data_IF_477331185836
#
_entry.id   IF_477331185836
#
_cell.length_a   1.000
_cell.length_b   1.000
_cell.length_c   1.000
_cell.angle_alpha   90.00
_cell.angle_beta   90.00
_cell.angle_gamma   90.00
#
_symmetry.space_group_name_H-M   'P 1'
#
loop_
_entity.id
_entity.type
_entity.pdbx_description
1 polymer ?
#
# COMPACT_ATOMS: atom_id res chain seq x y z
N UNK A 1 7.81 16.71 6.07
CA UNK A 1 7.07 14.95 6.07
C UNK A 1 6.13 14.76 4.83
N UNK A 2 5.71 13.62 4.66
CA UNK A 2 4.85 13.34 3.55
C UNK A 2 3.75 12.58 3.75
N UNK A 3 2.43 12.86 2.45
CA UNK A 3 1.17 11.69 2.76
C UNK A 3 1.15 10.48 2.74
N UNK A 4 0.68 9.09 3.30
CA UNK A 4 1.14 8.04 3.06
C UNK A 4 -0.21 7.48 2.50
N UNK A 5 -0.32 6.35 1.62
CA UNK A 5 -0.88 5.72 1.50
C UNK A 5 -1.72 5.12 2.81
N UNK A 6 -2.85 4.96 2.96
CA UNK A 6 -4.14 4.17 4.19
C UNK A 6 -4.05 2.65 3.77
N UNK A 7 -3.90 2.28 2.81
CA UNK A 7 -3.39 0.87 2.29
C UNK A 7 -1.77 0.21 2.75
N UNK A 8 -0.97 0.70 1.95
CA UNK A 8 0.31 0.20 1.99
C UNK A 8 1.22 0.76 2.90
N UNK A 9 1.04 2.09 3.59
CA UNK A 9 1.69 3.23 4.53
C UNK A 9 2.89 3.97 3.90
N UNK A 10 3.04 2.98 2.15
CA UNK A 10 4.27 3.86 1.87
C UNK A 10 3.81 5.73 1.53
N UNK A 11 4.91 6.24 1.04
CA UNK A 11 4.65 7.84 0.80
C UNK A 11 4.61 7.60 -0.24
N UNK A 12 3.11 8.76 -0.31
CA UNK A 12 2.57 9.46 -1.90
C UNK A 12 3.91 10.22 -2.87
N UNK A 13 4.64 10.79 -1.89
CA UNK A 13 5.61 12.03 -2.58
C UNK A 13 7.35 11.25 -2.62
N UNK A 14 7.61 10.01 -2.61
CA UNK A 14 8.92 9.29 -2.35
C UNK A 14 10.02 9.93 -3.15
N UNK A 15 9.52 9.55 -4.33
CA UNK A 15 10.28 9.40 -5.82
C UNK A 15 10.72 10.23 -6.31
N UNK A 16 12.36 10.87 -6.19
CA UNK A 16 12.67 11.74 -7.17
C UNK A 16 12.70 10.78 -8.38
N UNK A 17 12.46 11.68 -9.59
CA UNK A 17 12.43 10.97 -11.09
C UNK A 17 11.20 10.29 -11.50
N UNK A 18 9.83 10.71 -10.51
CA UNK A 18 8.36 10.82 -11.45
C UNK A 18 8.12 11.21 -13.03
N UNK A 19 9.05 11.81 -13.39
CA UNK A 19 8.80 12.37 -14.69
C UNK A 19 9.17 11.21 -15.01
N UNK A 20 9.72 10.32 -15.55
CA UNK A 20 10.11 9.15 -16.09
C UNK A 20 8.80 8.33 -16.56
N UNK A 21 7.89 8.66 -16.08
CA UNK A 21 6.29 8.10 -16.29
C UNK A 21 6.28 8.29 -17.65
N UNK A 22 6.66 9.39 -18.45
CA UNK A 22 6.43 10.08 -19.62
C UNK A 22 7.32 9.61 -20.49
N UNK A 23 8.46 9.13 -20.33
CA UNK A 23 9.51 8.34 -21.38
C UNK A 23 9.02 7.34 -21.82
N UNK A 24 7.68 6.42 -21.25
CA UNK A 24 7.40 5.20 -22.07
C UNK A 24 6.36 5.79 -22.96
N UNK A 25 6.09 6.77 -23.28
CA UNK A 25 5.51 6.71 -24.52
C UNK A 25 5.23 8.54 -24.96
N UNK A 26 5.28 8.31 -26.64
CA UNK A 26 5.61 9.60 -27.27
C UNK A 26 4.50 10.35 -27.31
N UNK A 27 3.58 10.37 -27.12
CA UNK A 27 2.01 11.15 -26.62
C UNK A 27 2.06 12.11 -25.41
N UNK A 28 2.31 10.85 -24.43
CA UNK A 28 2.84 11.13 -22.99
C UNK A 28 3.85 12.31 -22.77
N UNK A 29 5.32 11.91 -23.46
CA UNK A 29 6.07 12.71 -23.37
C UNK A 29 6.04 14.57 -23.75
N UNK A 30 5.33 14.09 -25.19
CA UNK A 30 4.54 15.41 -25.99
C UNK A 30 4.06 16.38 -24.54
N UNK A 31 2.87 15.53 -24.77
CA UNK A 31 1.96 16.58 -23.73
C UNK A 31 2.66 16.81 -22.67
N UNK A 32 3.57 16.51 -22.04
CA UNK A 32 4.42 16.98 -20.84
C UNK A 32 4.85 17.83 -21.41
N UNK A 33 6.04 17.82 -22.07
CA UNK A 33 7.28 18.87 -22.99
C UNK A 33 6.12 19.98 -22.78
N UNK A 34 4.58 19.88 -23.75
CA UNK A 34 3.94 21.06 -24.09
C UNK A 34 3.64 21.96 -22.83
N UNK A 35 2.60 20.85 -22.17
CA UNK A 35 2.16 21.66 -20.90
C UNK A 35 2.67 21.29 -19.54
N UNK A 36 3.29 20.58 -19.27
CA UNK A 36 4.22 20.36 -17.70
C UNK A 36 2.97 19.28 -17.40
N UNK A 37 1.81 18.80 -17.91
CA UNK A 37 0.96 17.99 -17.39
C UNK A 37 0.38 16.93 -18.42
N UNK A 38 -0.23 16.12 -18.21
CA UNK A 38 -0.73 15.00 -18.86
C UNK A 38 -2.43 14.97 -18.59
N UNK A 39 -3.38 15.19 -19.30
CA UNK A 39 -5.10 14.87 -18.72
C UNK A 39 -4.59 13.30 -19.67
N UNK A 40 -5.45 12.33 -19.15
CA UNK A 40 -6.15 11.04 -19.38
C UNK A 40 -7.16 10.55 -19.21
N UNK A 41 -7.60 9.62 -19.28
CA UNK A 41 -8.45 8.35 -18.32
C UNK A 41 -7.33 7.82 -17.71
N UNK A 42 -8.09 7.70 -15.99
CA UNK A 42 -7.97 7.01 -15.25
C UNK A 42 -7.39 5.46 -15.43
N UNK A 43 -8.32 4.79 -16.01
CA UNK A 43 -8.38 3.31 -16.91
C UNK A 43 -6.66 3.50 -17.46
N UNK A 44 -6.62 3.99 -18.09
CA UNK A 44 -5.63 4.10 -19.00
C UNK A 44 -4.18 4.15 -18.03
N UNK A 45 -4.02 4.75 -16.99
CA UNK A 45 -2.68 4.63 -16.16
C UNK A 45 -2.98 3.36 -15.61
N UNK A 46 -3.92 3.03 -15.21
CA UNK A 46 -4.52 1.97 -14.35
C UNK A 46 -4.43 0.76 -14.95
N UNK A 47 -4.31 0.75 -15.96
CA UNK A 47 -3.78 -0.74 -16.97
C UNK A 47 -2.36 -0.78 -17.33
N UNK A 48 -1.94 0.24 -17.17
CA UNK A 48 -0.07 0.49 -17.02
C UNK A 48 0.76 -0.52 -16.67
N UNK A 49 1.59 -0.75 -17.36
CA UNK A 49 2.70 -1.42 -16.24
C UNK A 49 4.02 -0.30 -16.54
N UNK A 50 4.87 0.31 -15.54
CA UNK A 50 5.66 0.99 -15.54
C UNK A 50 7.04 0.28 -15.53
N UNK A 51 8.08 0.17 -16.66
CA UNK A 51 9.05 -0.64 -16.82
C UNK A 51 10.41 0.22 -16.68
N UNK A 52 10.39 1.33 -17.21
CA UNK A 52 11.82 2.13 -17.03
C UNK A 52 11.84 2.54 -15.36
N UNK A 53 10.73 2.65 -14.58
CA UNK A 53 11.20 2.58 -12.86
C UNK A 53 10.09 2.10 -12.11
N UNK A 54 10.22 0.92 -11.55
CA UNK A 54 9.25 0.37 -10.45
C UNK A 54 8.96 1.07 -9.60
N UNK A 55 9.53 2.25 -9.49
CA UNK A 55 8.99 3.18 -8.10
C UNK A 55 8.03 3.79 -8.93
N UNK A 56 7.79 4.34 -10.07
CA UNK A 56 6.69 5.59 -10.64
C UNK A 56 5.30 5.35 -10.08
N UNK A 57 4.87 4.19 -9.75
CA UNK A 57 3.83 3.88 -8.91
C UNK A 57 3.48 4.33 -7.83
N UNK A 58 4.45 4.77 -7.05
CA UNK A 58 4.86 5.25 -5.77
C UNK A 58 4.02 6.67 -5.89
N UNK A 59 4.58 7.81 -6.63
CA UNK A 59 3.99 8.53 -7.07
C UNK A 59 2.59 9.41 -7.56
N UNK A 60 1.64 8.28 -8.05
CA UNK A 60 0.53 7.87 -8.64
C UNK A 60 -0.55 7.98 -7.36
N UNK A 61 -1.58 8.89 -6.75
CA UNK A 61 -2.48 8.42 -5.77
C UNK A 61 -4.26 8.88 -6.47
N UNK A 62 -4.82 8.32 -5.64
CA UNK A 62 -6.32 9.18 -5.17
C UNK A 62 -6.53 9.32 -4.09
N UNK A 63 -7.56 10.46 -3.69
CA UNK A 63 -7.71 10.85 -2.58
C UNK A 63 -9.60 10.30 -2.45
N UNK A 64 -9.61 10.39 -0.97
CA UNK A 64 -11.07 9.90 -0.69
C UNK A 64 -11.39 11.45 0.36
N UNK A 65 -12.05 12.05 -0.38
CA UNK A 65 -12.95 13.29 0.07
C UNK A 65 -14.05 13.64 0.58
N UNK A 66 -13.71 14.52 1.36
CA UNK A 66 -15.80 14.88 1.75
C UNK A 66 -16.15 15.81 0.77
N UNK A 67 -17.87 15.46 0.21
CA UNK A 67 -17.79 15.61 -0.61
C UNK A 67 -19.42 16.67 0.20
N UNK A 68 -19.25 18.35 0.30
CA UNK A 68 -20.34 18.53 1.10
C UNK A 68 -21.89 18.61 0.39
N UNK A 69 -21.42 18.66 -1.07
CA UNK A 69 -23.05 18.99 -2.14
C UNK A 69 -23.99 17.35 -1.58
N UNK A 70 -22.80 16.37 -1.15
CA UNK A 70 -23.31 15.10 -1.48
C UNK A 70 -23.50 14.76 0.02
N UNK A 71 -22.87 15.21 0.85
CA UNK A 71 -23.04 14.83 2.53
C UNK A 71 -21.98 13.38 2.60
N UNK A 72 -21.28 12.83 1.61
CA UNK A 72 -20.45 11.65 1.77
C UNK A 72 -19.16 11.96 1.04
N UNK A 73 -18.31 11.19 1.57
CA UNK A 73 -16.97 10.81 0.65
C UNK A 73 -17.30 10.26 -0.45
N UNK A 74 -16.61 10.62 -1.37
CA UNK A 74 -16.21 10.01 -2.76
C UNK A 74 -14.30 10.01 -3.02
N UNK A 75 -14.45 9.09 -3.98
CA UNK A 75 -13.09 9.02 -4.70
C UNK A 75 -13.00 9.49 -5.35
N UNK A 76 -11.69 10.92 -5.62
CA UNK A 76 -11.20 10.97 -6.21
C UNK A 76 -10.71 11.00 -7.85
N UNK A 77 -10.29 11.42 -8.93
CA UNK A 77 -9.70 10.89 -10.06
C UNK A 77 -8.26 10.36 -9.98
N UNK A 78 -6.79 10.17 -10.52
CA UNK A 78 -5.82 9.87 -10.32
C UNK A 78 -4.78 11.57 -10.36
N UNK A 79 -4.11 11.22 -9.28
CA UNK A 79 -3.03 12.65 -9.37
C UNK A 79 -1.67 12.03 -8.97
N UNK A 80 -0.67 12.34 -9.39
CA UNK A 80 0.88 12.19 -9.47
C UNK A 80 1.48 13.55 -8.33
N UNK A 81 2.32 13.15 -7.29
CA UNK A 81 3.02 13.70 -6.00
C UNK A 81 4.44 13.72 -6.39
N UNK A 82 5.03 15.06 -7.63
CA UNK A 82 6.24 15.09 -7.81
C UNK A 82 7.18 15.74 -6.42
N UNK A 83 8.23 14.86 -6.36
CA UNK A 83 9.23 16.08 -5.20
C UNK A 83 9.86 17.16 -6.06
N UNK A 84 10.36 16.81 -6.74
CA UNK A 84 11.24 17.92 -7.90
C UNK A 84 10.65 17.30 -9.81
N UNK A 85 10.88 18.06 -10.36
CA UNK A 85 10.78 18.48 -11.89
C UNK A 85 12.10 19.02 -12.54
N UNK A 86 12.87 18.38 -13.34
CA UNK A 86 13.79 18.93 -14.04
C UNK A 86 14.76 19.66 -13.03
N UNK A 87 15.34 18.63 -12.15
CA UNK A 87 15.93 18.77 -10.76
C UNK A 87 16.03 19.75 -10.04
N UNK A 88 14.78 20.68 -10.00
CA UNK A 88 14.19 21.70 -9.10
C UNK A 88 13.02 20.78 -8.10
N UNK A 89 13.43 20.90 -7.11
CA UNK A 89 12.71 20.77 -5.81
C UNK A 89 11.55 21.60 -5.90
N UNK A 90 10.21 20.56 -6.04
CA UNK A 90 8.80 21.29 -5.83
C UNK A 90 7.97 21.16 -4.37
N UNK A 91 8.00 22.82 -3.59
CA UNK A 91 7.20 22.90 -2.79
C UNK A 91 5.84 22.46 -2.48
N UNK A 92 5.67 20.78 -2.30
CA UNK A 92 4.38 20.75 -2.45
C UNK A 92 3.50 21.25 -1.23
N UNK A 93 3.00 22.17 -1.26
CA UNK A 93 2.37 22.63 -0.49
C UNK A 93 0.48 22.21 -0.65
N UNK A 94 0.48 21.30 -1.44
CA UNK A 94 -0.99 21.05 -2.60
C UNK A 94 -0.89 19.28 -3.15
N UNK A 95 -1.81 18.61 -2.74
CA UNK A 95 -1.86 17.61 -3.29
C UNK A 95 -2.86 17.58 -4.24
N UNK A 96 -3.39 17.56 -5.70
CA UNK A 96 -3.92 18.11 -6.39
C UNK A 96 -4.11 16.43 -7.47
N UNK A 97 -5.75 16.37 -7.61
CA UNK A 97 -6.26 15.49 -7.86
C UNK A 97 -7.73 15.47 -9.18
N UNK A 98 -7.81 15.16 -9.98
CA UNK A 98 -9.23 15.22 -10.63
C UNK A 98 -10.35 15.37 -10.22
N UNK A 99 -11.67 16.21 -10.10
CA UNK A 99 -12.41 15.92 -9.09
C UNK A 99 -13.49 14.67 -9.54
N UNK A 100 -13.09 14.24 -10.96
CA UNK A 100 -13.88 12.73 -11.42
C UNK A 100 -13.01 11.54 -11.48
N UNK A 101 -13.40 10.31 -10.96
CA UNK A 101 -12.55 9.63 -10.36
C UNK A 101 -12.29 8.83 -11.68
N UNK A 102 -12.66 8.73 -12.91
CA UNK A 102 -12.31 8.11 -14.34
C UNK A 102 -11.39 9.73 -15.19
N UNK A 103 -10.72 10.59 -14.02
CA UNK A 103 -9.97 10.85 -14.89
C UNK A 103 -8.18 10.84 -14.50
N UNK A 104 -7.34 10.98 -14.89
CA UNK A 104 -5.93 11.46 -14.08
C UNK A 104 -5.57 12.55 -14.72
N UNK A 105 -4.54 13.21 -13.62
CA UNK A 105 -3.37 14.09 -14.65
C UNK A 105 -2.17 13.97 -13.75
N UNK A 106 -1.53 13.49 -14.58
CA UNK A 106 0.20 13.28 -14.56
C UNK A 106 0.64 14.38 -14.85
N UNK A 107 1.89 14.44 -13.91
CA UNK A 107 2.82 15.72 -13.92
C UNK A 107 2.72 16.64 -13.06
N UNK A 108 2.78 17.95 -13.63
CA UNK A 108 2.58 19.21 -12.27
C UNK A 108 1.36 20.08 -12.69
N UNK A 109 0.31 19.90 -12.41
CA UNK A 109 -0.61 21.28 -12.69
C UNK A 109 0.00 22.37 -12.13
N UNK A 110 1.07 23.67 -12.85
CA UNK A 110 1.22 24.59 -12.22
C UNK A 110 0.32 25.35 -10.69
N UNK A 111 0.97 25.90 -9.76
CA UNK A 111 0.81 26.26 -9.03
C UNK A 111 -0.79 27.10 -9.00
N UNK A 112 -0.73 28.19 -10.39
CA UNK A 112 -1.65 29.10 -10.91
C UNK A 112 -2.20 28.67 -11.43
N UNK A 113 -2.81 27.47 -11.73
CA UNK A 113 -3.89 26.62 -12.46
C UNK A 113 -4.98 26.73 -12.07
N UNK A 114 -6.02 27.77 -12.17
CA UNK A 114 -6.94 27.61 -11.83
C UNK A 114 -7.89 26.83 -12.82
N UNK A 115 -7.80 25.45 -12.40
CA UNK A 115 -8.49 24.05 -12.91
C UNK A 115 -9.72 23.95 -12.45
N UNK A 116 -10.66 24.06 -12.73
CA UNK A 116 -11.81 23.76 -11.85
C UNK A 116 -12.28 22.00 -12.16
N UNK A 117 -11.62 21.62 -13.36
CA UNK A 117 -11.87 19.85 -12.39
C UNK A 117 -10.75 19.71 -11.61
N UNK A 118 -9.65 20.30 -11.02
CA UNK A 118 -8.83 19.72 -9.86
C UNK A 118 -9.51 20.60 -8.61
N UNK A 119 -9.23 19.07 -7.57
CA UNK A 119 -9.15 19.43 -6.54
C UNK A 119 -7.69 19.92 -5.61
N UNK A 120 -7.71 20.48 -5.14
CA UNK A 120 -6.44 20.77 -4.38
C UNK A 120 -6.72 20.77 -3.02
N UNK A 121 -5.61 19.92 -2.35
CA UNK A 121 -6.00 19.78 -0.96
C UNK A 121 -4.47 20.00 -0.32
N UNK A 122 -4.73 20.71 0.86
CA UNK A 122 -3.07 21.37 1.53
C UNK A 122 -2.84 20.03 2.08
N UNK A 123 -1.69 20.29 2.31
CA UNK A 123 -0.76 18.87 3.12
C UNK A 123 -0.82 18.67 4.20
N UNK A 124 -1.62 20.03 5.54
CA UNK A 124 -1.46 19.73 6.08
C UNK A 124 -3.03 18.73 6.82
N UNK A 125 -3.98 18.53 5.46
CA UNK A 125 -5.16 18.07 5.46
C UNK A 125 -5.31 16.50 5.56
N UNK A 126 -3.75 15.98 5.30
CA UNK A 126 -3.27 14.49 4.87
C UNK A 126 -2.43 14.13 5.63
N UNK A 127 -2.47 14.78 6.78
CA UNK A 127 -1.56 14.47 8.14
C UNK A 127 -2.31 13.64 8.92
N UNK A 128 -2.84 12.10 8.62
CA UNK A 128 -3.28 11.09 9.24
C UNK A 128 -2.28 10.44 10.32
N UNK A 129 -1.75 10.05 9.50
CA UNK A 129 -0.23 9.77 10.27
C UNK A 129 0.66 10.24 10.96
N UNK A 130 1.05 11.26 10.82
CA UNK A 130 2.41 11.86 11.85
C UNK A 130 1.67 12.55 13.20
N UNK A 131 2.09 12.32 14.33
CA UNK A 131 1.60 12.61 15.79
C UNK A 131 2.32 14.08 15.74
N UNK A 132 1.44 14.87 15.74
CA UNK A 132 2.05 16.46 15.94
C UNK A 132 1.10 17.07 16.87
N UNK A 133 1.69 18.38 17.32
CA UNK A 133 1.26 19.47 18.54
C UNK A 133 0.24 20.45 17.83
N UNK A 134 -0.49 20.08 16.77
CA UNK A 134 -1.62 20.90 15.43
C UNK A 134 -3.01 20.30 16.68
N UNK A 135 -3.78 21.30 16.57
CA UNK A 135 -5.13 21.36 16.60
C UNK A 135 -5.57 19.69 15.70
N UNK A 136 -6.72 18.87 16.43
CA UNK A 136 -7.50 17.88 15.37
C UNK A 136 -8.31 18.60 14.16
N UNK A 137 -7.89 17.69 13.59
CA UNK A 137 -8.23 18.52 11.34
C UNK A 137 -9.73 17.95 12.04
N UNK A 138 -10.27 18.50 11.79
CA UNK A 138 -12.09 18.46 11.23
C UNK A 138 -12.15 17.52 10.23
N UNK A 139 -12.67 16.28 10.43
CA UNK A 139 -13.01 15.66 9.51
C UNK A 139 -13.20 15.60 8.30
N UNK A 140 -13.91 16.49 8.37
CA UNK A 140 -14.63 16.79 6.64
C UNK A 140 -13.83 17.52 6.00
N UNK A 141 -12.97 17.95 6.78
CA UNK A 141 -11.37 18.79 5.54
C UNK A 141 -10.40 17.69 5.47
N UNK A 142 -10.37 16.27 6.28
CA UNK A 142 -9.67 15.81 6.44
C UNK A 142 -9.56 15.06 5.11
N UNK A 143 -8.53 14.55 4.21
CA UNK A 143 -8.42 13.86 2.96
C UNK A 143 -7.81 12.18 3.20
N UNK A 144 -8.10 11.41 2.80
CA UNK A 144 -7.37 10.24 2.92
C UNK A 144 -6.91 9.33 1.76
N UNK A 145 -5.21 9.42 1.35
CA UNK A 145 -4.61 9.25 0.29
C UNK A 145 -4.29 7.82 0.37
N UNK A 146 -4.33 7.34 -1.17
CA UNK A 146 -4.18 5.71 -1.02
C UNK A 146 -3.44 5.85 -2.81
N UNK A 147 -2.44 4.75 -2.46
CA UNK A 147 -1.97 4.73 -3.83
C UNK A 147 -2.98 4.10 -5.30
N UNK A 148 -2.72 4.60 -6.22
CA UNK A 148 -3.57 4.19 -7.07
C UNK A 148 -3.77 2.58 -7.33
N UNK A 149 -2.39 1.90 -7.19
CA UNK A 149 -2.70 0.30 -7.20
C UNK A 149 -3.18 -0.02 -6.07
N UNK A 150 -2.88 0.52 -4.35
CA UNK A 150 -3.26 -0.14 -3.75
C UNK A 150 -5.22 0.24 -3.43
N UNK A 151 -5.87 1.34 -4.14
CA UNK A 151 -7.27 1.13 -4.75
C UNK A 151 -7.54 0.02 -5.46
N UNK A 152 -7.02 -0.37 -6.61
CA UNK A 152 -7.11 -1.49 -7.72
C UNK A 152 -7.13 -2.83 -6.77
N UNK A 153 -6.56 -3.52 -6.15
CA UNK A 153 -6.20 -4.06 -5.26
C UNK A 153 -7.50 -4.27 -4.06
N UNK A 154 -7.65 -2.87 -3.55
CA UNK A 154 -9.13 -3.16 -2.56
C UNK A 154 -10.10 -3.09 -3.68
N UNK A 155 -10.35 -3.05 -4.77
CA UNK A 155 -11.87 -3.24 -5.22
C UNK A 155 -11.22 -4.60 -5.95
N UNK A 156 -10.03 -5.34 -5.76
CA UNK A 156 -10.14 -6.45 -6.14
C UNK A 156 -10.46 -7.77 -4.99
N UNK A 157 -10.01 -7.16 -3.76
CA UNK A 157 -10.15 -7.83 -2.28
C UNK A 157 -11.69 -7.40 -2.08
N UNK A 158 -12.18 -6.19 -1.69
CA UNK A 158 -13.76 -6.10 -1.19
C UNK A 158 -14.61 -6.05 -2.27
N UNK A 159 -14.11 -5.70 -2.97
CA UNK A 159 -15.06 -6.09 -4.37
C UNK A 159 -15.76 -4.05 -4.72
N UNK A 160 -16.81 -4.56 -5.46
CA UNK A 160 -17.83 -2.71 -5.67
C UNK A 160 -18.09 -1.95 -4.81
N UNK A 161 -18.37 -2.81 -3.78
CA UNK A 161 -19.25 -2.43 -2.78
C UNK A 161 -18.16 -1.28 -1.57
N UNK A 162 -16.88 -1.31 -1.59
CA UNK A 162 -16.05 0.03 -0.95
C UNK A 162 -16.01 1.11 -1.92
N UNK A 163 -16.88 1.00 -3.13
CA UNK A 163 -16.82 2.38 -3.89
C UNK A 163 -18.47 3.19 -2.78
N UNK A 164 -19.56 2.13 -2.72
CA UNK A 164 -20.72 2.50 -1.79
C UNK A 164 -20.72 2.78 -0.80
N UNK A 165 -19.69 1.85 -0.02
CA UNK A 165 -19.31 2.48 1.51
C UNK A 165 -17.92 2.61 1.70
N UNK A 166 -17.52 3.78 1.22
CA UNK A 166 -16.22 4.74 1.25
C UNK A 166 -15.98 5.42 2.70
N UNK A 167 -17.45 6.05 3.49
CA UNK A 167 -17.10 5.99 4.97
C UNK A 167 -16.59 4.79 5.34
N UNK A 168 -17.18 3.94 5.80
CA UNK A 168 -17.11 3.01 6.68
C UNK A 168 -15.45 2.42 6.10
N UNK A 169 -15.38 2.12 4.76
CA UNK A 169 -13.72 1.85 4.28
C UNK A 169 -13.02 2.91 4.87
N UNK A 170 -13.08 3.86 4.70
CA UNK A 170 -12.24 5.14 5.76
C UNK A 170 -11.72 4.50 7.20
N UNK A 171 -12.78 4.81 7.59
CA UNK A 171 -13.01 4.41 8.86
C UNK A 171 -12.46 3.51 9.27
N UNK A 172 -12.53 2.49 8.79
CA UNK A 172 -11.86 1.04 8.89
C UNK A 172 -10.22 0.88 8.77
N UNK A 173 -9.96 1.74 7.21
CA UNK A 173 -8.62 1.57 6.86
C UNK A 173 -7.40 2.28 7.81
N UNK A 174 -8.00 3.54 8.32
CA UNK A 174 -7.42 4.57 9.21
C UNK A 174 -7.62 3.58 10.76
N UNK A 175 -8.36 2.83 11.04
CA UNK A 175 -8.32 2.04 12.41
C UNK A 175 -7.30 0.54 12.47
N UNK A 176 -7.44 0.13 10.48
CA UNK A 176 -6.07 -0.99 10.67
C UNK A 176 -4.82 -0.40 10.46
N UNK A 177 -4.59 0.90 9.88
CA UNK A 177 -3.18 1.25 9.53
C UNK A 177 -2.71 1.73 10.78
N UNK A 178 -3.35 2.30 11.86
CA UNK A 178 -3.12 2.84 13.23
C UNK A 178 -2.88 1.37 14.17
N UNK A 179 -3.94 0.36 14.06
CA UNK A 179 -3.48 -1.06 14.99
C UNK A 179 -2.45 -1.54 14.38
N UNK A 180 -1.47 -1.02 13.29
CA UNK A 180 -0.50 -2.01 12.96
C UNK A 180 0.75 -0.77 13.71
N UNK A 181 1.12 -2.12 14.53
CA UNK A 181 2.74 -1.27 14.55
C UNK A 181 3.49 -1.81 13.86
N UNK A 182 4.51 -0.54 13.04
CA UNK A 182 5.28 -0.68 11.83
C UNK A 182 6.13 -1.40 12.60
N UNK A 183 7.12 -2.11 12.31
CA UNK A 183 8.06 -2.97 12.61
C UNK A 183 9.35 -1.99 12.75
N UNK A 184 9.70 -1.49 13.82
CA UNK A 184 10.86 -0.42 14.23
C UNK A 184 11.94 -0.50 12.88
N UNK A 185 12.64 -1.49 12.70
CA UNK A 185 13.51 -1.76 11.30
C UNK A 185 12.87 -1.46 10.58
N UNK A 186 11.62 -1.69 9.97
CA UNK A 186 11.18 -1.16 8.59
C UNK A 186 11.38 0.44 8.26
N UNK A 187 11.09 1.06 9.19
CA UNK A 187 11.21 2.33 9.40
C UNK A 187 12.45 3.34 9.43
N UNK A 188 13.69 2.35 9.06
CA UNK A 188 15.15 2.71 9.49
C UNK A 188 16.14 2.37 8.46
N UNK A 189 16.03 1.60 7.69
CA UNK A 189 16.77 0.88 6.12
C UNK A 189 15.99 1.77 5.47
N UNK A 190 17.41 1.87 4.83
CA UNK A 190 17.18 3.02 3.71
C UNK A 190 16.22 2.13 2.59
N UNK A 191 15.25 2.98 1.92
CA UNK A 191 14.11 2.07 1.43
C UNK A 191 14.36 1.73 -0.07
N UNK A 192 15.44 0.53 -0.52
CA UNK A 192 15.81 0.20 -1.53
C UNK A 192 14.12 -0.11 -2.23
N UNK A 193 13.60 0.54 -2.88
CA UNK A 193 12.42 0.36 -3.63
C UNK A 193 10.96 -0.06 -3.32
N UNK A 194 10.18 1.02 -2.76
CA UNK A 194 8.86 0.24 -2.26
C UNK A 194 8.57 -0.44 -3.83
N UNK A 195 8.47 -1.86 -3.67
CA UNK A 195 7.63 -2.68 -4.77
C UNK A 195 6.42 -2.50 -5.08
N UNK A 196 6.18 -2.24 -6.49
CA UNK A 196 4.63 -1.95 -6.90
C UNK A 196 3.63 -3.25 -6.09
N UNK A 197 2.32 -3.10 -5.23
CA UNK A 197 1.92 -4.17 -4.62
C UNK A 197 0.78 -4.75 -5.78
N UNK A 198 0.58 -4.42 -6.74
CA UNK A 198 -0.42 -4.74 -7.93
C UNK A 198 0.30 -5.39 -9.21
N UNK A 199 1.14 -4.80 -9.79
CA UNK A 199 1.74 -4.97 -11.35
C UNK A 199 3.28 -5.09 -11.03
N UNK A 200 3.49 -6.07 -10.27
CA UNK A 200 4.62 -6.89 -10.06
C UNK A 200 5.39 -7.48 -11.06
N UNK A 201 6.41 -6.23 -11.80
CA UNK A 201 7.25 -6.69 -12.93
C UNK A 201 7.59 -8.34 -13.09
N UNK A 202 8.18 -8.67 -12.04
CA UNK A 202 9.36 -10.01 -11.80
C UNK A 202 8.58 -11.06 -12.11
N UNK A 203 6.69 -10.86 -11.50
CA UNK A 203 5.81 -12.06 -11.09
C UNK A 203 5.59 -11.83 -12.75
N UNK A 204 5.20 -11.05 -13.57
CA UNK A 204 4.57 -10.87 -14.82
C UNK A 204 5.71 -11.31 -15.97
N UNK A 205 7.16 -11.52 -15.77
CA UNK A 205 8.18 -12.14 -16.78
C UNK A 205 8.29 -13.81 -16.49
N UNK A 206 7.40 -13.79 -14.75
CA UNK A 206 7.74 -15.14 -14.53
C UNK A 206 6.75 -15.70 -15.16
N UNK A 207 5.13 -15.31 -15.55
CA UNK A 207 4.24 -15.68 -15.82
C UNK A 207 4.12 -16.08 -17.71
N UNK A 208 4.92 -15.15 -17.86
CA UNK A 208 5.69 -15.14 -19.61
C UNK A 208 6.62 -16.30 -19.46
N UNK A 209 7.60 -16.07 -18.75
CA UNK A 209 8.12 -17.68 -18.96
C UNK A 209 7.13 -19.11 -18.78
N UNK A 210 6.40 -19.23 -18.20
CA UNK A 210 5.89 -20.70 -17.88
C UNK A 210 5.02 -21.08 -19.33
N UNK A 211 4.23 -19.71 -19.92
CA UNK A 211 3.64 -19.59 -21.65
C UNK A 211 4.86 -20.44 -22.01
N UNK A 212 6.24 -19.56 -22.75
CA UNK A 212 7.24 -20.29 -23.44
C UNK A 212 7.42 -21.40 -23.13
N UNK A 213 7.38 -22.08 -21.87
CA UNK A 213 7.67 -23.51 -21.63
C UNK A 213 6.62 -24.43 -21.94
N UNK A 214 5.33 -24.13 -21.55
CA UNK A 214 4.40 -24.96 -22.37
C UNK A 214 3.95 -26.25 -23.36
N UNK A 215 4.96 -24.80 -24.23
CA UNK A 215 4.81 -25.16 -25.76
C UNK A 215 5.87 -26.59 -26.13
N UNK A 216 6.89 -26.89 -25.19
CA UNK A 216 8.43 -27.56 -25.38
C UNK A 216 7.46 -28.74 -24.52
N UNK A 217 6.88 -29.38 -24.83
CA UNK A 217 6.33 -30.83 -24.15
C UNK A 217 7.47 -31.44 -24.45
N UNK A 218 8.11 -32.05 -23.00
CA UNK A 218 8.95 -33.27 -23.03
C UNK A 218 8.09 -34.20 -23.86
N UNK A 219 9.03 -35.39 -24.22
CA UNK A 219 9.02 -36.59 -24.53
C UNK A 219 8.38 -37.35 -23.44
N UNK A 220 6.81 -38.27 -23.80
CA UNK A 220 6.31 -38.71 -22.60
C UNK A 220 6.82 -39.79 -22.74
N UNK A 221 8.00 -40.35 -22.49
CA UNK A 221 9.00 -41.59 -21.95
C UNK A 221 7.87 -42.18 -21.05
N UNK A 222 7.81 -43.52 -22.29
CA UNK A 222 7.15 -44.83 -21.93
C UNK A 222 7.51 -45.82 -20.68
N UNK A 223 8.13 -45.20 -19.79
CA UNK A 223 8.69 -46.22 -18.76
C UNK A 223 7.78 -45.65 -17.62
N UNK A 224 7.02 -46.45 -17.26
CA UNK A 224 5.94 -46.68 -16.08
C UNK A 224 7.01 -46.88 -14.50
N UNK A 225 7.56 -46.05 -14.12
CA UNK A 225 8.11 -46.29 -12.56
C UNK A 225 7.26 -47.00 -11.96
N UNK A 226 8.01 -47.89 -11.46
CA UNK A 226 7.41 -48.89 -10.00
C UNK A 226 7.30 -47.81 -8.85
N UNK A 227 6.50 -46.95 -9.01
CA UNK A 227 6.16 -46.30 -7.70
C UNK A 227 6.37 -46.76 -6.26
N UNK A 228 7.02 -46.19 -5.56
CA UNK A 228 7.67 -46.50 -4.23
C UNK A 228 6.13 -46.21 -3.76
N UNK A 229 5.60 -47.26 -3.07
CA UNK A 229 4.38 -47.06 -2.36
C UNK A 229 4.71 -46.21 -0.71
N UNK A 230 4.31 -45.05 -1.16
CA UNK A 230 4.45 -44.30 0.12
C UNK A 230 3.40 -44.12 0.94
N UNK A 231 3.13 -43.99 2.02
CA UNK A 231 1.99 -44.21 3.27
C UNK A 231 1.08 -42.81 3.14
N UNK A 232 1.89 -41.85 2.20
CA UNK A 232 1.38 -40.75 2.06
C UNK A 232 0.16 -40.62 1.02
N UNK A 233 0.26 -41.66 0.23
CA UNK A 233 -0.71 -42.36 -0.41
C UNK A 233 -2.69 -42.75 0.57
N UNK A 234 -2.11 -43.01 0.92
CA UNK A 234 -3.39 -43.63 2.10
C UNK A 234 -4.00 -42.86 3.00
N UNK A 235 -3.57 -41.48 2.76
CA UNK A 235 -4.35 -40.05 3.34
C UNK A 235 -5.74 -39.48 2.57
N UNK A 236 -6.63 -39.18 2.66
CA UNK A 236 -7.39 -38.10 2.47
C UNK A 236 -6.70 -37.18 1.28
N UNK A 237 -7.20 -36.77 0.39
CA UNK A 237 -7.02 -35.76 -0.33
C UNK A 237 -6.43 -34.06 0.40
N UNK A 238 -7.82 -34.19 1.56
CA UNK A 238 -7.84 -33.04 1.64
C UNK A 238 -6.70 -32.82 2.74
N UNK A 239 -6.44 -34.11 3.80
CA UNK A 239 -5.24 -34.17 4.57
C UNK A 239 -3.86 -33.97 4.26
N UNK A 240 -3.90 -34.42 3.17
CA UNK A 240 -2.66 -34.39 2.01
C UNK A 240 -2.21 -32.35 1.76
N UNK A 241 -3.28 -32.04 1.13
CA UNK A 241 -3.28 -30.72 0.60
C UNK A 241 -2.76 -29.88 2.39
N UNK A 242 -3.19 -30.09 3.09
CA UNK A 242 -2.42 -29.25 4.34
C UNK A 242 -1.42 -29.56 4.76
N UNK A 243 -1.12 -30.97 4.78
CA UNK A 243 0.52 -31.20 4.81
C UNK A 243 1.59 -30.74 4.41
N UNK A 244 0.83 -30.58 2.35
CA UNK A 244 1.31 -29.70 1.57
C UNK A 244 1.47 -28.53 2.16
N UNK A 245 0.90 -27.68 2.50
CA UNK A 245 0.62 -26.53 2.97
C UNK A 245 1.30 -25.93 4.03
N UNK A 246 1.75 -26.72 5.07
CA UNK A 246 3.17 -26.41 5.51
C UNK A 246 4.58 -26.64 4.92
N UNK A 247 4.89 -26.90 3.96
CA UNK A 247 6.04 -27.12 2.99
C UNK A 247 6.31 -25.69 2.45
N UNK A 248 8.04 -25.66 2.28
CA UNK A 248 8.07 -24.25 1.92
C UNK A 248 8.27 -24.94 0.27
N UNK A 249 8.61 -24.09 -0.45
CA UNK A 249 9.24 -23.98 -2.16
C UNK A 249 9.84 -25.37 -2.16
N UNK A 250 11.36 -25.40 -1.18
CA UNK A 250 12.06 -26.20 -1.11
C UNK A 250 11.87 -27.62 -0.93
N UNK A 251 11.31 -27.57 0.54
CA UNK A 251 10.47 -28.74 0.97
C UNK A 251 9.82 -29.66 -0.20
N UNK A 252 8.71 -28.80 -0.32
CA UNK A 252 7.54 -29.61 -1.52
C UNK A 252 8.70 -30.32 -2.65
N UNK A 253 9.50 -29.95 -3.12
CA UNK A 253 10.13 -30.30 -4.52
C UNK A 253 11.18 -31.34 -3.94
N UNK A 254 11.31 -31.47 -2.70
CA UNK A 254 12.43 -32.45 -2.05
C UNK A 254 10.74 -33.64 -1.74
N UNK A 255 9.95 -32.98 -1.14
CA UNK A 255 9.20 -34.46 -0.86
C UNK A 255 8.24 -34.91 -2.18
N UNK A 256 8.11 -34.07 -3.13
CA UNK A 256 7.07 -35.05 -4.36
C UNK A 256 8.94 -35.71 -5.16
N UNK A 257 9.85 -35.20 -5.20
CA UNK A 257 10.58 -36.28 -5.56
C UNK A 257 11.44 -37.70 -4.66
N UNK A 258 11.18 -37.11 -3.55
CA UNK A 258 10.72 -38.92 -2.28
C UNK A 258 9.85 -39.58 -2.70
N UNK A 259 8.99 -39.17 -2.67
CA UNK A 259 7.20 -40.29 -2.80
C UNK A 259 6.78 -39.86 -4.02
N UNK A 260 7.73 -39.72 -5.32
CA UNK A 260 6.75 -39.52 -6.16
C UNK A 260 5.37 -39.37 -6.86
N UNK A 261 4.75 -38.33 -5.72
CA UNK A 261 3.77 -38.00 -5.96
C UNK A 261 3.30 -37.21 -6.95
N UNK A 262 2.05 -37.20 -7.22
CA UNK A 262 1.80 -36.36 -8.37
C UNK A 262 0.60 -35.60 -7.76
N UNK A 263 1.15 -33.94 -7.60
CA UNK A 263 -0.12 -33.54 -6.71
C UNK A 263 -1.00 -32.21 -8.10
N UNK A 264 -2.47 -32.43 -8.01
CA UNK A 264 -3.32 -32.11 -8.96
C UNK A 264 -2.84 -30.75 -9.46
N UNK A 265 -3.10 -30.45 -10.39
CA UNK A 265 -3.50 -28.92 -10.41
C UNK A 265 -4.20 -27.56 -9.42
N UNK A 266 -5.29 -28.48 -9.27
CA UNK A 266 -5.97 -27.40 -8.23
C UNK A 266 -5.72 -27.16 -6.98
N UNK A 267 -4.64 -28.30 -6.82
CA UNK A 267 -3.97 -27.06 -5.51
C UNK A 267 -2.80 -26.32 -5.45
N UNK A 268 -1.96 -26.38 -6.92
CA UNK A 268 -1.42 -25.83 -6.91
C UNK A 268 -1.91 -24.29 -7.58
N UNK A 269 -2.97 -24.00 -7.81
CA UNK A 269 -3.86 -23.14 -8.01
C UNK A 269 -4.38 -22.12 -6.73
N UNK A 270 -5.03 -23.66 -5.80
CA UNK A 270 -4.89 -23.01 -4.25
C UNK A 270 -4.39 -22.27 -4.09
N UNK A 271 -3.04 -22.77 -3.88
CA UNK A 271 -1.48 -22.53 -3.26
C UNK A 271 -1.46 -20.78 -3.45
N UNK A 272 -1.62 -20.98 -4.67
CA UNK A 272 -1.28 -20.04 -5.70
C UNK A 272 -2.21 -18.15 -5.50
N UNK A 273 -3.24 -18.83 -4.79
CA UNK A 273 -4.58 -17.89 -4.99
C UNK A 273 -4.08 -15.97 -4.41
N UNK A 274 -3.15 -16.36 -3.47
CA UNK A 274 -2.82 -14.74 -3.19
C UNK A 274 -2.24 -14.08 -4.36
N UNK A 275 -0.95 -14.74 -4.86
CA UNK A 275 -0.16 -14.14 -5.39
C UNK A 275 -1.15 -13.86 -6.91
N UNK A 276 -2.72 -14.41 -7.33
CA UNK A 276 -3.32 -14.20 -8.23
C UNK A 276 -4.44 -13.08 -8.04
N UNK A 277 -4.37 -12.32 -6.74
CA UNK A 277 -5.52 -11.48 -6.81
C UNK A 277 -5.27 -10.37 -7.50
N UNK A 278 -6.23 -10.11 -8.46
CA UNK A 278 -6.24 -8.81 -9.48
C UNK A 278 -5.32 -9.05 -10.44
N UNK A 279 -4.65 -10.08 -10.79
CA UNK A 279 -4.11 -10.68 -11.63
C UNK A 279 -5.10 -11.43 -12.77
N UNK A 280 -6.17 -11.26 -12.93
CA UNK A 280 -7.29 -12.03 -13.94
C UNK A 280 -7.22 -11.51 -14.67
N UNK A 281 -7.01 -9.94 -15.37
CA UNK A 281 -7.14 -9.71 -16.40
C UNK A 281 -5.86 -10.35 -17.44
N UNK A 282 -4.60 -10.47 -16.61
CA UNK A 282 -3.63 -10.92 -16.95
C UNK A 282 -3.26 -12.58 -17.73
N UNK A 283 -4.23 -13.10 -16.19
CA UNK A 283 -4.13 -14.65 -16.44
C UNK A 283 -5.75 -14.83 -17.92
N UNK A 284 -6.58 -13.78 -17.95
CA UNK A 284 -7.79 -14.31 -18.87
C UNK A 284 -6.89 -14.26 -20.51
N UNK A 285 -6.07 -13.27 -20.38
CA UNK A 285 -5.16 -13.66 -22.03
C UNK A 285 -4.41 -15.05 -22.02
N UNK A 286 -4.13 -15.56 -21.60
CA UNK A 286 -3.95 -17.12 -21.41
C UNK A 286 -4.45 -18.27 -21.05
N UNK A 287 -4.52 -18.65 -21.94
CA UNK A 287 -4.82 -20.10 -22.65
C UNK A 287 -4.89 -20.78 -20.90
N UNK A 288 -5.58 -21.11 -20.20
CA UNK A 288 -5.77 -21.72 -19.21
C UNK A 288 -4.59 -23.29 -18.93
N UNK A 289 -5.21 -24.03 -20.08
CA UNK A 289 -4.32 -25.32 -20.35
C UNK A 289 -2.83 -25.10 -20.24
N UNK A 290 -2.48 -23.80 -20.68
CA UNK A 290 -1.28 -23.88 -21.04
C UNK A 290 -0.22 -23.53 -19.87
N UNK A 291 -0.93 -23.33 -18.84
CA UNK A 291 -0.16 -22.95 -17.33
C UNK A 291 0.54 -24.12 -16.96
N UNK A 292 1.96 -24.15 -16.54
CA UNK A 292 2.72 -25.18 -15.69
C UNK A 292 2.37 -24.73 -14.34
N UNK A 293 1.26 -24.49 -13.43
CA UNK A 293 0.88 -23.88 -12.15
C UNK A 293 2.00 -24.43 -11.16
N UNK A 294 2.31 -25.58 -10.86
CA UNK A 294 3.24 -26.10 -10.05
C UNK A 294 4.95 -25.71 -10.56
N UNK A 295 5.00 -25.58 -11.44
CA UNK A 295 6.41 -24.36 -11.78
C UNK A 295 5.94 -22.86 -11.27
N UNK A 296 4.93 -22.16 -11.75
CA UNK A 296 4.66 -21.05 -11.66
C UNK A 296 4.67 -20.68 -10.08
N UNK A 297 3.92 -21.86 -9.45
CA UNK A 297 3.87 -22.22 -8.09
C UNK A 297 5.57 -21.59 -7.63
N UNK A 298 5.85 -22.78 -7.61
CA UNK A 298 7.09 -22.69 -6.77
C UNK A 298 8.05 -21.64 -6.99
N UNK A 299 8.23 -21.22 -8.46
CA UNK A 299 8.95 -20.01 -8.82
C UNK A 299 8.45 -18.55 -7.96
N UNK A 300 7.63 -18.91 -7.54
CA UNK A 300 6.47 -17.37 -7.21
C UNK A 300 6.94 -17.37 -5.67
N UNK A 301 6.88 -18.80 -4.73
CA UNK A 301 7.70 -18.71 -3.69
C UNK A 301 8.51 -18.58 -3.55
N UNK A 302 9.56 -18.98 -4.12
CA UNK A 302 10.71 -18.43 -4.65
C UNK A 302 11.54 -17.26 -4.87
N UNK A 303 11.21 -16.68 -5.38
CA UNK A 303 10.79 -15.51 -6.23
C UNK A 303 10.36 -14.37 -4.42
N UNK A 304 9.75 -14.84 -3.59
CA UNK A 304 9.28 -14.35 -2.36
C UNK A 304 9.72 -14.79 -1.28
N UNK A 305 10.23 -15.63 -1.18
CA UNK A 305 11.51 -16.41 -0.35
C UNK A 305 12.61 -15.18 -0.37
N UNK A 306 12.97 -15.48 -1.36
CA UNK A 306 14.41 -14.48 -1.78
C UNK A 306 14.70 -13.27 -2.11
N UNK A 307 13.31 -12.30 -2.06
CA UNK A 307 13.53 -10.98 -2.42
C UNK A 307 12.15 -10.36 -1.97
N UNK A 308 12.11 -8.87 -1.40
CA UNK A 308 10.81 -8.12 -1.16
C UNK A 308 9.88 -8.05 -1.82
N UNK A 309 10.35 -8.35 -3.25
CA UNK A 309 9.30 -7.32 -4.44
C UNK A 309 7.54 -7.73 -3.93
N UNK A 310 7.31 -8.90 -3.02
CA UNK A 310 5.81 -9.05 -2.43
C UNK A 310 5.56 -8.43 -1.50
N UNK A 311 6.89 -7.67 -0.36
CA UNK A 311 6.18 -7.01 0.84
C UNK A 311 5.03 -6.24 1.04
N UNK A 312 5.17 -5.16 -0.10
CA UNK A 312 4.31 -4.56 0.00
C UNK A 312 2.97 -4.75 -0.21
N UNK A 313 2.73 -5.59 -1.11
CA UNK A 313 1.77 -6.34 -1.34
C UNK A 313 1.34 -7.25 -0.60
N UNK A 314 2.06 -8.18 0.58
CA UNK A 314 1.46 -8.75 1.62
C UNK A 314 0.99 -7.95 2.82
N UNK A 315 1.60 -6.72 2.75
CA UNK A 315 1.41 -5.40 3.96
C UNK A 315 -0.10 -5.26 3.62
N UNK A 316 -0.38 -4.70 2.21
CA UNK A 316 -1.77 -4.42 1.22
C UNK A 316 -2.82 -5.49 1.69
N UNK A 317 -3.07 -6.66 1.28
CA UNK A 317 -3.46 -7.85 1.62
C UNK A 317 -3.91 -8.14 2.78
N UNK A 318 -3.07 -7.99 3.83
CA UNK A 318 -3.67 -8.77 5.03
C UNK A 318 -4.43 -7.35 5.55
N UNK A 319 -3.90 -5.78 5.31
CA UNK A 319 -4.75 -4.62 5.57
C UNK A 319 -6.42 -4.55 5.32
N UNK A 320 -5.98 -5.36 4.11
CA UNK A 320 -7.68 -5.15 2.93
C UNK A 320 -8.08 -6.15 3.49
N UNK A 321 -7.92 -7.45 3.74
CA UNK A 321 -8.20 -8.52 4.36
C UNK A 321 -8.94 -8.78 5.44
N UNK A 322 -8.40 -7.86 6.46
CA UNK A 322 -8.70 -7.50 8.07
C UNK A 322 -10.31 -6.44 7.92
N UNK A 323 -9.88 -5.38 6.92
CA UNK A 323 -11.02 -4.36 6.13
C UNK A 323 -12.35 -5.73 6.01
N UNK A 324 -12.26 -6.00 4.85
CA UNK A 324 -13.19 -7.29 3.98
C UNK A 324 -14.17 -7.82 5.00
N UNK A 325 -13.26 -8.66 6.19
CA UNK A 325 -14.20 -9.33 7.51
C UNK A 325 -14.74 -8.14 8.21
N UNK A 326 -14.60 -6.83 8.64
CA UNK A 326 -15.01 -6.22 9.19
C UNK A 326 -16.09 -5.26 8.46
N UNK A 327 -16.19 -5.09 7.33
CA UNK A 327 -16.37 -4.30 6.60
C UNK A 327 -17.95 -5.23 6.47
N UNK A 328 -18.26 -6.64 6.11
CA UNK A 328 -19.11 -7.46 5.98
C UNK A 328 -19.66 -7.75 7.00
N UNK A 329 -19.25 -7.77 8.07
CA UNK A 329 -19.61 -7.79 9.30
C UNK A 329 -20.99 -6.90 9.72
N UNK A 330 -20.05 -5.50 9.62
CA UNK A 330 -21.02 -4.41 9.80
C UNK A 330 -21.99 -4.29 8.86
N UNK A 331 -22.09 -4.66 7.60
CA UNK A 331 -22.83 -4.33 6.28
C UNK A 331 -24.02 -5.17 6.89
N UNK A 332 -23.72 -6.52 7.65
CA UNK A 332 -24.72 -7.69 7.96
C UNK A 332 -25.18 -7.53 9.30
N UNK A 333 -24.40 -6.59 9.89
CA UNK A 333 -25.46 -6.21 11.54
C UNK A 333 -25.99 -4.71 11.82
N UNK A 334 -25.47 -4.22 10.69
CA UNK A 334 -26.11 -2.84 10.82
C UNK A 334 -25.81 -1.36 11.53
N UNK A 335 -24.58 -2.25 12.39
CA UNK A 335 -24.44 -1.25 13.41
C UNK A 335 -22.57 -0.67 12.62
N UNK A 336 -23.44 1.13 11.80
CA UNK A 336 -22.19 1.18 11.00
C UNK A 336 -21.48 2.61 12.57
N UNK A 337 -20.11 2.13 12.31
CA UNK A 337 -19.06 2.87 12.81
C UNK A 337 -19.59 4.32 12.60
N UNK A 338 -19.30 5.70 13.49
CA UNK A 338 -19.46 6.75 12.85
C UNK A 338 -17.68 7.27 12.16
N UNK A 339 -17.69 7.55 11.63
CA UNK A 339 -16.53 7.53 10.45
C UNK A 339 -15.92 8.92 11.43
N UNK A 340 -16.68 10.35 11.85
CA UNK A 340 -16.47 10.57 12.34
C UNK A 340 -15.27 11.03 14.14
N UNK A 341 -16.14 9.55 14.44
CA UNK A 341 -15.57 8.86 15.83
C UNK A 341 -14.62 8.47 15.64
N UNK A 342 -14.28 7.29 14.61
CA UNK A 342 -13.73 7.20 14.10
C UNK A 342 -11.81 7.85 14.20
N UNK A 343 -12.11 8.99 13.38
CA UNK A 343 -10.94 10.23 13.01
C UNK A 343 -10.42 10.54 14.25
N UNK A 344 -11.89 11.12 15.36
CA UNK A 344 -11.06 11.60 16.07
C UNK A 344 -10.66 10.83 17.01
N UNK A 345 -10.77 9.32 17.35
CA UNK A 345 -10.32 8.14 17.87
C UNK A 345 -8.67 7.99 17.54
N UNK A 346 -8.26 8.36 16.42
CA UNK A 346 -7.15 8.15 15.86
C UNK A 346 -6.23 8.64 16.30
N UNK A 347 -7.05 10.38 16.07
CA UNK A 347 -6.50 11.80 16.32
C UNK A 347 -6.05 12.12 17.78
N UNK A 348 -6.74 11.56 18.31
CA UNK A 348 -6.82 11.20 20.27
C UNK A 348 -5.45 10.69 20.47
N UNK A 349 -5.27 9.65 19.62
CA UNK A 349 -4.15 8.62 19.66
C UNK A 349 -2.73 8.74 19.61
N UNK A 350 -2.85 9.96 18.44
CA UNK A 350 -1.48 10.35 17.82
C UNK A 350 -1.38 11.25 18.81
N UNK A 351 -2.55 12.43 19.00
CA UNK A 351 -2.07 13.29 20.02
C UNK A 351 -1.21 12.99 21.57
N UNK A 352 -1.49 12.19 21.98
CA UNK A 352 -1.38 10.99 22.91
C UNK A 352 0.17 11.13 22.87
N UNK A 353 0.42 9.53 21.47
CA UNK A 353 1.95 9.37 21.08
C UNK A 353 2.99 10.52 21.00
N UNK A 354 2.27 11.69 20.42
CA UNK A 354 3.17 12.97 20.43
C UNK A 354 3.68 13.13 21.06
N UNK A 355 2.93 13.59 22.74
CA UNK A 355 3.21 13.96 23.89
C UNK A 355 4.00 12.93 24.73
N UNK A 356 4.00 11.56 24.81
CA UNK A 356 4.32 10.67 25.68
C UNK A 356 6.07 10.88 24.80
N UNK A 357 6.04 10.45 23.04
CA UNK A 357 7.37 10.59 22.74
C UNK A 357 8.31 11.67 23.23
N UNK A 358 7.32 13.07 23.42
CA UNK A 358 7.96 14.23 23.85
C UNK A 358 8.53 14.24 25.42
N UNK A 359 8.03 13.55 25.82
CA UNK A 359 8.05 13.29 27.35
C UNK A 359 9.55 12.67 27.43
N UNK A 360 9.26 11.43 26.84
CA UNK A 360 10.60 10.47 26.87
C UNK A 360 11.77 11.31 26.36
N UNK A 361 11.55 11.94 25.47
CA UNK A 361 12.86 12.61 24.64
C UNK A 361 13.25 13.73 25.67
N UNK A 362 12.53 14.27 26.50
CA UNK A 362 12.55 15.30 27.47
C UNK A 362 13.90 14.95 27.86
N UNK A 363 13.14 13.58 28.99
CA UNK A 363 13.86 12.82 30.06
C UNK A 363 15.27 12.19 29.53
N UNK A 364 15.22 11.96 28.25
CA UNK A 364 16.34 11.04 27.65
C UNK A 364 17.18 11.87 27.60
N UNK A 365 17.19 13.35 26.79
CA UNK A 365 18.45 13.88 26.66
C UNK A 365 19.19 14.86 27.49
N UNK A 366 18.43 14.70 28.82
CA UNK A 366 18.82 16.04 29.67
C UNK A 366 19.28 17.46 29.14
N UNK A 367 19.01 17.31 27.99
CA UNK A 367 18.87 18.76 26.89
C UNK A 367 17.71 19.69 26.62
N UNK A 368 16.91 20.20 27.69
CA UNK A 368 16.29 20.91 27.23
C UNK A 368 16.36 22.35 26.49
N UNK A 369 17.32 22.54 26.02
CA UNK A 369 17.93 23.35 25.10
C UNK A 369 16.91 23.38 23.81
N UNK A 370 16.10 22.77 23.49
CA UNK A 370 15.33 22.51 22.34
C UNK A 370 13.70 23.04 22.40
N UNK A 371 13.43 22.86 23.78
CA UNK A 371 12.30 22.65 24.64
C UNK A 371 12.10 24.46 24.80
N UNK A 372 10.99 25.34 24.22
CA UNK A 372 11.31 26.64 24.33
C UNK A 372 10.38 26.43 25.81
N UNK A 373 10.23 27.53 26.93
CA UNK A 373 10.14 27.59 28.24
C UNK A 373 8.44 28.18 28.47
N UNK A 374 7.92 28.10 27.68
CA UNK A 374 6.39 28.30 27.20
C UNK A 374 5.54 26.91 26.55
N UNK A 375 6.82 26.15 26.26
CA UNK A 375 6.29 24.58 25.93
C UNK A 375 6.40 23.90 27.09
N UNK A 376 7.54 24.24 28.00
CA UNK A 376 7.77 23.62 29.13
C UNK A 376 6.66 23.54 30.30
N UNK A 377 6.08 25.33 30.11
CA UNK A 377 4.39 25.31 31.26
C UNK A 377 3.56 24.59 31.04
N UNK A 378 3.55 24.32 29.24
CA UNK A 378 2.06 24.75 28.82
C UNK A 378 2.01 22.16 29.26
N UNK A 379 3.13 22.03 29.48
CA UNK A 379 3.47 20.74 29.73
C UNK A 379 3.45 20.27 31.01
N UNK A 380 3.88 20.95 31.82
CA UNK A 380 4.07 21.08 33.77
C UNK A 380 2.30 21.64 33.65
N UNK A 381 1.63 22.14 33.34
CA UNK A 381 0.09 22.67 33.84
C UNK A 381 -0.82 21.78 33.40
N UNK A 382 -0.61 21.07 32.11
CA UNK A 382 -1.62 20.06 31.39
C UNK A 382 -1.10 18.41 32.58
N UNK A 383 0.13 18.78 33.52
CA UNK A 383 0.35 17.39 34.34
C UNK A 383 1.19 16.53 33.58
N UNK A 384 1.83 17.31 32.34
CA UNK A 384 2.86 15.92 31.69
C UNK A 384 3.89 15.54 32.47
N UNK A 385 4.66 16.98 32.77
CA UNK A 385 5.99 16.81 33.74
C UNK A 385 5.26 17.39 34.74
N UNK A 386 6.66 16.59 36.16
CA UNK A 386 6.64 17.50 37.32
C UNK A 386 7.24 18.51 37.39
N UNK A 387 6.92 19.50 38.50
CA UNK A 387 7.11 20.79 38.87
C UNK A 387 8.54 20.52 39.00
N UNK A 388 9.44 19.58 39.24
CA UNK A 388 10.46 19.45 39.55
C UNK A 388 11.54 19.98 38.32
N UNK A 389 11.28 19.62 37.44
CA UNK A 389 11.82 19.90 36.48
C UNK A 389 12.54 21.52 35.72
N UNK A 390 11.54 22.32 36.37
CA UNK A 390 11.58 23.64 36.42
C UNK A 390 13.10 24.20 37.58
N UNK A 391 13.30 23.33 38.58
CA UNK A 391 14.51 23.49 39.33
C UNK A 391 15.66 23.66 38.55
N UNK A 392 15.86 22.30 37.54
CA UNK A 392 17.48 21.89 36.95
C UNK A 392 17.70 23.47 36.02
N UNK A 393 17.04 24.43 35.45
CA UNK A 393 16.78 25.36 34.52
C UNK A 393 17.72 26.13 35.01
N UNK A 394 16.69 26.76 36.27
CA UNK A 394 17.47 27.94 36.65
C UNK A 394 18.61 27.70 38.10
N UNK A 395 18.77 26.62 38.10
CA UNK A 395 20.34 26.68 38.91
C UNK A 395 21.48 26.49 37.58
N UNK A 396 21.82 26.22 36.50
CA UNK A 396 22.44 26.03 35.17
C UNK A 396 22.57 27.38 34.88
N UNK A 397 21.45 28.54 34.72
CA UNK A 397 22.12 29.67 34.38
C UNK A 397 22.89 30.49 35.74
N UNK A 398 23.03 30.37 36.42
CA UNK A 398 23.63 30.87 37.47
C UNK A 398 25.17 30.51 37.84
N UNK A 399 25.58 29.89 37.02
CA UNK A 399 27.42 29.11 37.09
C UNK A 399 27.80 29.26 35.74
#
# INVERSE_FOLDING_TARGET
MHAQCVICGDTISRYLWGENIFLEDDNWKEAYRTTGKLWTNADKVETRYFMQDENQWGTLYRLIVYDPATNRHRLTGIGQALMSINNRYIKEDYYRVPSNKHKAVIGFPGEQTHDPDLIAVQYEYLHWWFFTAEPKTDWRKLAVSIHMRCWNLAICVLGPVVETHLDIFTALALRKVREWEPDYDECTEDPTGSTEPFKILAFRNLIQKCQNKGEKKVPQGNSRPTLPFSRLLYLPHEIRCLILDYLDYTDIAILKSAVQYHIGESYWRARMAFYLIGINDELSQIENEKIDWEYLCLETEKLDATTDIFKTRRRAIRILTGIKEKLFKILHEGHIPSLKDVINDVQNEMIREYWDWYKQRILDTNNLGWTSKGMLRSLTDAGFLERSFWKLENSQVLS
#
